data_IF_224509233948
#
_entry.id   IF_224509233948
#
_cell.length_a   1.000
_cell.length_b   1.000
_cell.length_c   1.000
_cell.angle_alpha   90.00
_cell.angle_beta   90.00
_cell.angle_gamma   90.00
#
_symmetry.space_group_name_H-M   'P 1'
#
loop_
_entity.id
_entity.type
_entity.pdbx_description
1 polymer ?
#
# COMPACT_ATOMS: atom_id res chain seq x y z
N UNK A 1 -69.92 49.27 -15.67
CA UNK A 1 -68.68 48.83 -14.52
C UNK A 1 -67.72 47.94 -14.92
N UNK A 2 -67.10 48.01 -14.97
CA UNK A 2 -65.74 47.38 -15.58
C UNK A 2 -64.97 46.31 -14.39
N UNK A 3 -64.97 44.89 -14.56
CA UNK A 3 -64.10 44.07 -13.25
C UNK A 3 -63.15 44.12 -13.79
N UNK A 4 -61.89 44.28 -13.38
CA UNK A 4 -60.74 43.82 -13.54
C UNK A 4 -60.22 42.92 -13.19
N UNK A 5 -60.20 41.92 -13.91
CA UNK A 5 -59.13 40.57 -13.78
C UNK A 5 -57.72 40.53 -12.91
N UNK A 6 -57.28 40.50 -12.37
CA UNK A 6 -55.81 39.96 -11.50
C UNK A 6 -55.61 38.58 -12.27
N UNK A 7 -54.48 39.08 -13.26
CA UNK A 7 -54.01 37.65 -13.07
C UNK A 7 -52.28 37.37 -12.36
N UNK A 8 -52.52 36.29 -11.56
CA UNK A 8 -51.75 36.24 -10.65
C UNK A 8 -50.62 34.99 -11.35
N UNK A 9 -49.40 35.92 -11.39
CA UNK A 9 -48.73 34.91 -12.12
C UNK A 9 -47.73 34.04 -11.01
N UNK A 10 -47.67 32.75 -10.87
CA UNK A 10 -46.87 31.88 -9.95
C UNK A 10 -45.67 31.21 -10.80
N UNK A 11 -44.58 32.24 -9.96
CA UNK A 11 -43.08 31.72 -10.48
C UNK A 11 -43.14 30.94 -9.53
N UNK A 12 -42.89 29.40 -10.33
CA UNK A 12 -42.39 28.85 -9.99
C UNK A 12 -40.24 28.50 -9.90
N UNK A 13 -40.25 29.10 -8.25
CA UNK A 13 -38.66 28.78 -8.40
C UNK A 13 -38.52 27.10 -8.17
N UNK A 14 -37.67 26.32 -9.55
CA UNK A 14 -36.75 25.57 -8.88
C UNK A 14 -35.50 25.65 -8.44
N UNK A 15 -35.14 25.33 -7.27
CA UNK A 15 -33.99 24.76 -6.20
C UNK A 15 -33.48 24.06 -7.05
N UNK A 16 -32.21 24.21 -7.69
CA UNK A 16 -31.67 23.60 -8.34
C UNK A 16 -30.35 22.95 -7.18
N UNK A 17 -30.65 21.51 -6.32
CA UNK A 17 -29.82 21.11 -5.41
C UNK A 17 -28.71 20.70 -6.08
N UNK A 18 -27.23 21.57 -6.12
CA UNK A 18 -25.95 21.15 -6.15
C UNK A 18 -25.54 19.83 -5.50
N UNK A 19 -25.58 19.10 -5.86
CA UNK A 19 -24.86 18.06 -4.97
C UNK A 19 -23.45 18.08 -5.40
N UNK A 20 -22.57 18.49 -4.16
CA UNK A 20 -21.43 19.05 -3.59
C UNK A 20 -21.34 17.90 -3.63
N UNK A 21 -19.99 17.07 -4.52
CA UNK A 21 -19.65 15.69 -3.98
C UNK A 21 -18.76 16.56 -2.88
N UNK A 22 -18.10 16.23 -1.60
CA UNK A 22 -17.21 16.54 -0.74
C UNK A 22 -16.39 15.46 -0.67
N UNK A 23 -15.21 15.86 -2.07
CA UNK A 23 -14.31 15.01 -2.21
C UNK A 23 -13.51 14.61 -0.77
N UNK A 24 -13.82 13.65 0.07
CA UNK A 24 -12.60 13.25 0.89
C UNK A 24 -11.02 14.01 1.06
N UNK A 25 -10.89 15.08 1.63
CA UNK A 25 -9.59 15.62 1.13
C UNK A 25 -8.77 15.09 2.46
N UNK A 26 -7.50 14.43 2.04
CA UNK A 26 -6.58 13.97 2.48
C UNK A 26 -6.31 14.48 3.55
N UNK A 27 -6.02 13.95 4.99
CA UNK A 27 -5.36 14.51 5.78
C UNK A 27 -4.01 14.53 5.61
N UNK A 28 -3.38 14.41 4.60
CA UNK A 28 -2.23 14.28 4.66
C UNK A 28 -1.59 13.52 3.91
N UNK A 29 -0.15 13.69 3.39
CA UNK A 29 0.17 12.51 2.37
C UNK A 29 1.78 11.73 3.20
N UNK A 30 2.25 10.68 3.58
CA UNK A 30 2.91 10.21 4.41
C UNK A 30 3.99 9.59 3.33
N UNK A 31 5.22 9.39 3.70
CA UNK A 31 6.11 9.04 3.18
C UNK A 31 7.23 7.97 3.64
N UNK A 32 7.04 6.71 3.27
CA UNK A 32 8.12 5.68 3.77
C UNK A 32 9.26 6.44 4.26
N UNK A 33 9.76 6.29 5.78
CA UNK A 33 10.82 6.33 6.12
C UNK A 33 11.71 4.63 6.35
N UNK A 34 12.97 5.15 4.84
CA UNK A 34 13.42 4.09 4.10
C UNK A 34 14.51 3.08 5.75
N UNK A 35 14.77 3.61 6.81
CA UNK A 35 15.30 3.36 7.42
C UNK A 35 14.73 2.96 9.01
N UNK A 36 13.58 2.55 8.48
CA UNK A 36 12.56 1.96 9.27
C UNK A 36 11.54 0.98 8.60
N UNK A 37 11.34 0.55 7.71
CA UNK A 37 10.89 0.20 6.47
C UNK A 37 11.51 -1.36 5.91
N UNK A 38 10.92 -2.41 6.03
CA UNK A 38 11.30 -3.71 6.30
C UNK A 38 9.95 -4.48 5.15
N UNK A 39 10.59 -5.13 4.49
CA UNK A 39 9.89 -6.06 3.43
C UNK A 39 10.39 -7.28 3.50
N UNK A 40 9.84 -8.33 4.22
CA UNK A 40 10.52 -9.70 4.73
C UNK A 40 9.28 -10.80 3.90
N UNK A 41 10.47 -11.42 3.07
CA UNK A 41 10.03 -12.65 2.33
C UNK A 41 10.01 -14.24 2.60
N UNK A 42 9.43 -15.19 2.58
CA UNK A 42 9.80 -16.16 3.01
C UNK A 42 9.34 -17.21 2.48
N UNK A 43 9.95 -18.62 2.40
CA UNK A 43 9.38 -20.13 1.81
C UNK A 43 10.15 -21.15 2.24
N UNK A 44 9.61 -22.05 2.33
CA UNK A 44 9.46 -23.56 2.36
C UNK A 44 10.68 -23.81 1.72
N UNK A 45 11.97 -24.04 1.93
CA UNK A 45 13.26 -24.92 0.79
C UNK A 45 12.55 -26.03 0.86
N UNK A 46 12.40 -27.08 -0.30
CA UNK A 46 11.73 -28.17 -0.33
C UNK A 46 11.17 -28.87 1.14
N UNK A 47 10.19 -28.62 2.01
CA UNK A 47 10.01 -28.84 3.32
C UNK A 47 11.20 -29.14 4.18
N UNK A 48 12.12 -28.67 4.16
CA UNK A 48 12.63 -28.92 5.14
C UNK A 48 13.21 -28.08 5.89
N UNK A 49 13.42 -26.60 5.51
CA UNK A 49 13.30 -25.63 5.93
C UNK A 49 12.93 -24.83 5.92
N UNK A 50 12.60 -23.36 6.45
CA UNK A 50 12.14 -21.74 6.49
C UNK A 50 13.24 -20.90 6.17
N UNK A 51 13.23 -19.79 4.77
CA UNK A 51 13.81 -19.34 4.52
C UNK A 51 13.73 -18.04 3.95
N UNK A 52 14.64 -17.01 4.32
CA UNK A 52 13.87 -16.06 4.25
C UNK A 52 14.72 -14.74 3.26
N UNK A 53 14.60 -13.77 2.80
CA UNK A 53 15.46 -12.58 2.24
C UNK A 53 14.27 -11.46 2.47
N UNK A 54 14.93 -10.31 2.03
CA UNK A 54 14.23 -9.07 2.42
C UNK A 54 14.58 -8.56 1.11
N UNK A 55 13.60 -7.11 0.80
CA UNK A 55 13.83 -6.37 0.06
C UNK A 55 14.46 -4.88 0.62
N UNK A 56 15.52 -4.73 0.06
CA UNK A 56 16.07 -3.17 1.30
C UNK A 56 15.55 -2.09 0.70
N UNK A 57 15.18 -2.13 -0.14
CA UNK A 57 14.67 -0.13 -1.28
C UNK A 57 13.02 -0.72 -1.22
N UNK A 58 12.44 0.38 -0.89
CA UNK A 58 11.10 0.39 -1.05
C UNK A 58 10.70 1.83 -0.55
N UNK A 59 9.45 2.78 -1.55
CA UNK A 59 9.12 3.96 -2.21
C UNK A 59 8.06 3.81 -1.70
N UNK A 60 7.22 4.16 -0.46
CA UNK A 60 5.49 4.20 -0.27
C UNK A 60 5.04 5.58 -0.36
N UNK A 61 3.83 6.33 -0.64
CA UNK A 61 2.97 6.95 -0.73
C UNK A 61 1.75 6.83 -0.12
N UNK A 62 1.33 7.12 0.97
CA UNK A 62 -0.19 7.41 1.44
C UNK A 62 -0.94 8.43 1.86
N UNK A 63 -2.27 8.79 0.58
CA UNK A 63 -2.31 9.75 0.80
C UNK A 63 -3.93 9.16 1.89
N UNK A 64 -3.37 9.86 2.62
CA UNK A 64 -4.37 9.40 3.96
C UNK A 64 -5.34 10.17 4.56
N UNK A 65 -6.57 9.84 4.01
CA UNK A 65 -8.27 10.55 4.23
C UNK A 65 -8.39 10.77 5.68
N UNK A 66 -9.45 11.37 5.65
CA UNK A 66 -10.22 11.04 7.38
C UNK A 66 -11.39 9.98 7.86
N UNK A 67 -11.05 9.12 6.79
CA UNK A 67 -11.86 8.22 6.93
C UNK A 67 -10.51 6.92 6.22
N UNK A 68 -10.41 6.56 7.00
CA UNK A 68 -9.23 4.94 6.73
C UNK A 68 -9.23 4.54 5.46
N UNK A 69 -11.09 3.95 5.09
CA UNK A 69 -11.37 3.44 4.10
C UNK A 69 -11.01 3.94 2.72
N UNK A 70 -10.98 5.38 2.50
CA UNK A 70 -11.07 6.28 1.63
C UNK A 70 -9.41 6.49 1.21
N UNK A 71 -8.42 6.31 2.10
CA UNK A 71 -7.17 6.31 1.71
C UNK A 71 -6.48 5.27 0.79
N UNK A 72 -5.77 5.79 0.20
CA UNK A 72 -4.43 5.46 -0.81
C UNK A 72 -3.10 5.26 -0.63
N UNK A 73 -2.61 4.28 -0.82
CA UNK A 73 -1.15 3.82 -0.67
C UNK A 73 -0.31 3.15 -1.96
N UNK A 74 0.60 3.37 -2.42
CA UNK A 74 1.29 2.98 -3.72
C UNK A 74 2.88 2.55 -3.36
N UNK A 75 3.17 1.96 -3.65
CA UNK A 75 4.46 1.36 -3.47
C UNK A 75 5.09 0.73 -4.42
N UNK A 76 6.57 1.21 -4.59
CA UNK A 76 7.46 0.79 -5.66
C UNK A 76 9.06 0.11 -4.66
N UNK A 77 8.82 -1.26 -5.18
CA UNK A 77 10.28 -1.81 -4.91
C UNK A 77 11.11 -2.15 -5.72
N UNK A 78 12.43 -1.99 -4.87
CA UNK A 78 13.20 -1.98 -6.21
C UNK A 78 14.19 -3.48 -6.19
N UNK A 79 13.83 -4.52 -7.05
CA UNK A 79 14.14 -6.02 -7.01
C UNK A 79 15.43 -6.20 -7.23
N UNK A 80 15.84 -5.04 -7.44
CA UNK A 80 17.57 -5.58 -7.58
C UNK A 80 18.08 -5.37 -5.91
N UNK A 81 17.31 -4.61 -5.23
CA UNK A 81 17.91 -4.43 -3.38
C UNK A 81 17.79 -5.82 -2.63
N UNK A 82 17.00 -7.07 -3.63
CA UNK A 82 16.90 -8.63 -2.65
C UNK A 82 17.92 -9.16 -2.39
N UNK A 83 17.97 -9.35 -1.21
CA UNK A 83 19.03 -10.34 0.16
C UNK A 83 18.70 -11.17 0.92
N UNK A 84 19.11 -12.33 0.58
CA UNK A 84 19.14 -13.16 1.37
C UNK A 84 20.40 -13.45 2.38
N UNK A 85 20.67 -12.56 2.46
CA UNK A 85 22.18 -12.91 3.21
C UNK A 85 23.76 -14.18 2.96
N UNK A 86 23.32 -14.45 1.40
CA UNK A 86 23.59 -15.08 0.95
C UNK A 86 23.93 -14.77 -1.03
N UNK A 87 25.05 -14.13 -1.25
CA UNK A 87 25.13 -13.65 -2.56
C UNK A 87 25.10 -14.69 -3.58
N UNK A 88 25.24 -16.14 -3.58
CA UNK A 88 25.30 -16.77 -4.34
C UNK A 88 23.73 -17.24 -4.90
N UNK A 89 22.82 -17.08 -3.85
CA UNK A 89 21.39 -16.78 -3.96
C UNK A 89 20.61 -16.04 -4.30
N UNK A 90 21.63 -14.74 -3.96
CA UNK A 90 21.13 -13.63 -4.70
C UNK A 90 21.09 -13.19 -6.15
N UNK A 91 22.02 -13.43 -6.34
CA UNK A 91 22.65 -13.81 -7.66
C UNK A 91 21.38 -14.40 -8.61
N UNK A 92 21.39 -16.26 -8.20
CA UNK A 92 20.39 -16.69 -8.71
C UNK A 92 18.92 -16.02 -8.82
N UNK A 93 18.25 -15.45 -7.54
CA UNK A 93 17.47 -14.64 -7.55
C UNK A 93 17.20 -13.68 -8.32
N UNK A 94 17.63 -12.96 -8.40
CA UNK A 94 17.97 -11.66 -9.30
C UNK A 94 17.89 -12.10 -10.43
N UNK A 95 18.36 -13.54 -11.25
CA UNK A 95 18.08 -13.73 -12.51
C UNK A 95 16.94 -14.29 -13.26
N UNK A 96 17.24 -14.36 -14.49
CA UNK A 96 15.58 -14.98 -15.55
C UNK A 96 15.16 -15.92 -14.88
N UNK A 97 15.74 -16.84 -13.62
CA UNK A 97 14.95 -17.99 -13.74
C UNK A 97 14.00 -17.61 -12.40
N UNK A 98 14.39 -16.47 -11.82
CA UNK A 98 13.39 -15.78 -10.69
C UNK A 98 12.89 -14.24 -11.46
N UNK A 99 13.46 -13.36 -10.25
CA UNK A 99 13.23 -12.01 -10.39
C UNK A 99 13.34 -11.41 -11.83
N UNK A 100 14.37 -11.65 -12.72
CA UNK A 100 14.98 -11.35 -13.84
C UNK A 100 15.11 -9.99 -13.94
N UNK A 101 15.79 -8.90 -13.08
CA UNK A 101 15.52 -7.81 -12.65
C UNK A 101 16.29 -6.83 -13.47
N UNK A 102 16.97 -7.31 -14.07
CA UNK A 102 17.43 -6.06 -15.17
C UNK A 102 16.48 -6.26 -16.38
N UNK A 103 15.36 -7.22 -16.37
CA UNK A 103 13.98 -6.78 -17.15
C UNK A 103 13.05 -5.80 -16.47
N UNK A 104 12.91 -6.45 -15.55
CA UNK A 104 11.98 -6.43 -14.28
C UNK A 104 12.25 -5.84 -13.26
N UNK A 105 12.85 -4.31 -13.26
CA UNK A 105 13.41 -4.15 -11.68
C UNK A 105 12.99 -3.40 -10.98
N UNK A 106 11.23 -3.18 -11.20
CA UNK A 106 10.34 -2.78 -9.81
C UNK A 106 9.47 -3.96 -9.81
N UNK A 107 9.17 -4.23 -8.79
CA UNK A 107 7.67 -4.78 -7.80
C UNK A 107 7.11 -3.28 -7.27
N UNK A 108 6.06 -3.09 -7.82
CA UNK A 108 4.83 -2.41 -7.47
C UNK A 108 3.51 -2.80 -6.82
N UNK A 109 2.82 -2.11 -5.59
CA UNK A 109 1.61 -2.57 -5.50
C UNK A 109 1.14 -1.22 -5.10
N UNK A 110 -0.53 -1.17 -5.77
CA UNK A 110 -1.37 0.24 -5.40
C UNK A 110 -2.67 -0.23 -5.36
N UNK A 111 -3.19 0.06 -3.77
CA UNK A 111 -4.39 0.28 -3.27
C UNK A 111 -5.67 0.09 -4.26
N UNK A 112 -6.44 -0.35 -3.90
CA UNK A 112 -8.05 -0.74 -4.63
C UNK A 112 -8.86 -0.20 -3.52
N UNK A 113 -8.87 -0.80 -2.64
CA UNK A 113 -10.30 -1.15 -1.63
C UNK A 113 -8.91 -0.77 -0.38
N UNK A 114 -9.14 -0.08 0.95
CA UNK A 114 -9.11 -0.61 1.87
C UNK A 114 -10.42 -0.66 3.19
N UNK A 115 -10.74 -1.67 3.61
CA UNK A 115 -11.75 -2.24 5.14
C UNK A 115 -11.16 -2.42 5.91
N UNK A 116 -11.50 -1.38 7.15
CA UNK A 116 -11.42 -1.75 8.49
C UNK A 116 -12.29 -2.42 8.94
N UNK A 117 -11.95 -4.12 9.72
CA UNK A 117 -12.61 -5.24 9.97
C UNK A 117 -12.40 -5.00 11.46
N UNK A 118 -11.67 -4.28 12.17
CA UNK A 118 -11.51 -4.23 13.39
C UNK A 118 -10.54 -3.04 13.54
N UNK A 119 -10.97 -2.44 15.00
CA UNK A 119 -10.45 -0.97 15.24
C UNK A 119 -8.56 -1.07 15.21
N UNK A 120 -8.21 -0.42 14.56
CA UNK A 120 -6.15 -0.89 13.36
C UNK A 120 -6.28 -1.68 12.66
N UNK A 121 -7.67 -2.74 12.20
CA UNK A 121 -7.33 -4.18 11.33
C UNK A 121 -8.09 -3.57 9.73
N UNK A 122 -6.89 -3.68 9.08
CA UNK A 122 -7.34 -3.30 8.03
C UNK A 122 -7.11 -4.37 6.97
N UNK A 123 -7.92 -4.41 6.17
CA UNK A 123 -8.30 -5.72 4.86
C UNK A 123 -7.44 -4.24 3.71
N UNK A 124 -6.32 -4.72 3.56
CA UNK A 124 -5.85 -3.97 1.90
C UNK A 124 -6.15 -4.37 0.65
N UNK A 125 -6.94 -3.92 -0.13
CA UNK A 125 -6.67 -4.80 -1.48
C UNK A 125 -6.20 -4.07 -2.23
N UNK A 126 -4.91 -4.68 -3.36
CA UNK A 126 -4.70 -3.48 -4.06
C UNK A 126 -4.08 -4.51 -5.83
N UNK A 127 -3.82 -4.27 -6.74
CA UNK A 127 -2.95 -4.03 -7.89
C UNK A 127 -0.90 -4.59 -7.52
N UNK A 128 -0.66 -5.66 -7.35
CA UNK A 128 0.28 -5.97 -7.30
C UNK A 128 1.13 -6.41 -8.36
N UNK A 129 2.18 -6.01 -8.78
CA UNK A 129 2.99 -6.10 -10.26
C UNK A 129 4.46 -6.50 -10.05
N UNK A 130 4.75 -8.01 -10.12
CA UNK A 130 5.60 -8.99 -9.99
C UNK A 130 6.38 -9.25 -11.44
N UNK A 131 7.80 -9.72 -11.27
CA UNK A 131 7.89 -10.09 -13.00
C UNK A 131 7.33 -9.61 -14.04
N UNK A 132 6.46 -8.48 -14.20
CA UNK A 132 5.63 -8.08 -15.30
C UNK A 132 4.47 -8.26 -15.37
N UNK A 133 3.67 -9.08 -14.46
CA UNK A 133 2.22 -9.77 -14.10
C UNK A 133 2.11 -8.97 -13.26
N UNK A 134 0.57 -8.44 -13.34
CA UNK A 134 -0.31 -7.32 -12.10
C UNK A 134 -1.29 -8.58 -12.29
N UNK A 135 -1.25 -8.52 -10.42
CA UNK A 135 -2.98 -9.65 -9.95
C UNK A 135 -3.08 -9.02 -8.82
N UNK A 136 -4.56 -9.40 -8.13
CA UNK A 136 -4.80 -8.16 -6.69
C UNK A 136 -4.13 -9.38 -5.86
N UNK A 137 -3.73 -8.53 -5.05
CA UNK A 137 -3.31 -9.39 -3.45
C UNK A 137 -4.31 -8.33 -2.71
N UNK A 138 -4.34 -9.35 -1.20
CA UNK A 138 -4.66 -8.80 -0.16
C UNK A 138 -3.73 -8.62 0.75
N UNK A 139 -3.91 -7.33 1.74
CA UNK A 139 -2.51 -7.13 2.46
C UNK A 139 -3.66 -7.30 4.18
N UNK A 140 -3.37 -7.99 5.13
CA UNK A 140 -3.64 -7.92 6.17
C UNK A 140 -3.10 -7.10 6.78
N UNK A 141 -3.00 -5.94 7.10
CA UNK A 141 -2.81 -5.25 8.32
C UNK A 141 -3.16 -4.23 9.30
N UNK A 142 -2.21 -3.99 9.99
CA UNK A 142 -2.36 -3.16 11.70
C UNK A 142 -2.01 -2.38 11.65
N UNK A 143 -2.85 -1.01 11.85
CA UNK A 143 -2.49 0.30 12.33
C UNK A 143 -1.72 0.52 13.55
N UNK A 144 -0.67 0.33 13.46
CA UNK A 144 0.46 0.60 14.94
C UNK A 144 0.91 1.61 15.86
N UNK A 145 0.68 2.71 14.90
CA UNK A 145 1.15 4.12 15.54
C UNK A 145 0.45 4.99 14.04
N UNK A 146 -0.10 6.39 15.01
CA UNK A 146 -0.58 7.17 14.00
C UNK A 146 -0.85 8.20 15.19
N UNK A 147 0.13 10.15 14.58
CA UNK A 147 0.11 10.82 15.31
C UNK A 147 2.32 11.20 15.97
N UNK A 148 2.23 12.11 16.48
CA UNK A 148 3.39 12.73 16.92
C UNK A 148 4.45 11.53 17.13
N UNK A 149 5.86 11.26 16.89
CA UNK A 149 6.60 10.10 17.19
C UNK A 149 7.00 9.92 18.24
N UNK A 150 7.24 9.15 19.54
CA UNK A 150 7.72 9.39 20.61
C UNK A 150 8.84 9.75 20.68
N UNK A 151 9.89 9.31 19.93
CA UNK A 151 11.28 9.86 19.66
C UNK A 151 11.67 11.86 19.37
N UNK A 152 10.02 12.18 18.98
CA UNK A 152 10.24 13.66 18.68
C UNK A 152 10.45 14.90 19.45
N UNK A 153 10.55 14.85 20.60
CA UNK A 153 10.83 15.46 21.41
C UNK A 153 12.26 15.16 21.47
N UNK A 154 13.05 14.48 21.62
CA UNK A 154 14.20 14.13 21.67
C UNK A 154 15.45 14.75 20.18
N UNK A 155 14.76 14.31 19.47
CA UNK A 155 15.80 13.96 17.86
C UNK A 155 14.68 14.55 17.15
N UNK A 156 15.57 15.61 16.66
CA UNK A 156 14.57 16.25 15.32
C UNK A 156 14.14 16.02 14.10
N UNK A 157 14.86 14.94 14.10
CA UNK A 157 14.62 13.64 12.57
C UNK A 157 12.92 13.13 12.86
N UNK A 158 12.42 13.16 14.40
CA UNK A 158 11.46 12.71 14.45
C UNK A 158 10.26 13.38 14.57
N UNK A 159 10.70 15.09 14.75
CA UNK A 159 9.42 15.78 15.19
C UNK A 159 8.22 15.62 13.75
N UNK A 160 7.57 15.71 13.83
CA UNK A 160 6.13 15.72 13.13
C UNK A 160 5.57 14.63 13.25
N UNK A 161 4.01 14.45 12.26
CA UNK A 161 3.16 13.34 12.83
C UNK A 161 3.63 12.23 11.49
N UNK A 162 3.63 11.25 12.35
CA UNK A 162 4.29 9.63 11.75
C UNK A 162 2.77 8.90 11.45
N UNK A 163 2.16 7.59 10.81
CA UNK A 163 1.85 6.55 10.68
C UNK A 163 3.15 5.26 10.22
N UNK A 164 2.41 4.52 11.57
CA UNK A 164 3.13 3.22 11.03
C UNK A 164 2.26 1.83 10.70
N UNK A 165 2.28 0.79 10.15
CA UNK A 165 1.69 -0.38 9.85
C UNK A 165 2.75 -1.60 9.95
N UNK A 166 2.28 -2.76 10.16
CA UNK A 166 2.72 -3.86 10.35
C UNK A 166 1.72 -4.61 9.23
N UNK A 167 1.87 -5.12 8.39
CA UNK A 167 1.14 -5.92 7.26
C UNK A 167 1.52 -7.31 7.00
N UNK A 168 0.51 -8.53 6.80
CA UNK A 168 0.94 -10.14 5.92
C UNK A 168 0.22 -10.14 4.76
N UNK A 169 0.61 -11.16 4.03
CA UNK A 169 0.49 -11.72 3.18
C UNK A 169 0.98 -12.82 2.78
N UNK A 170 -0.13 -13.77 1.85
CA UNK A 170 0.51 -15.06 1.23
C UNK A 170 0.42 -14.58 -0.20
N UNK A 171 1.33 -15.17 -1.34
CA UNK A 171 1.11 -15.07 -2.60
C UNK A 171 1.48 -16.50 -3.07
N UNK A 172 0.97 -16.45 -4.12
CA UNK A 172 1.67 -17.81 -5.26
C UNK A 172 2.73 -16.95 -6.00
N UNK A 173 3.95 -17.14 -6.03
CA UNK A 173 4.58 -16.37 -6.44
C UNK A 173 5.04 -16.88 -8.44
N UNK A 174 4.07 -18.02 -8.46
CA UNK A 174 4.39 -18.86 -10.30
C UNK A 174 3.25 -18.72 -10.47
N UNK A 175 2.12 -17.83 -10.12
CA UNK A 175 1.35 -17.18 -11.07
C UNK A 175 1.68 -15.90 -11.63
N UNK A 176 3.14 -14.76 -10.70
CA UNK A 176 3.59 -14.19 -11.01
C UNK A 176 4.37 -14.28 -12.23
N UNK A 177 4.83 -15.72 -12.20
CA UNK A 177 6.35 -15.83 -13.14
C UNK A 177 7.54 -16.09 -12.92
N UNK A 178 7.34 -16.11 -11.54
CA UNK A 178 8.66 -16.15 -10.28
C UNK A 178 9.35 -17.72 -10.68
N UNK A 179 9.89 -18.06 -10.76
CA UNK A 179 10.61 -19.41 -10.16
C UNK A 179 10.05 -20.91 -10.30
N UNK A 180 9.88 -20.95 -11.49
CA UNK A 180 8.82 -21.85 -12.23
C UNK A 180 9.10 -23.14 -11.88
N UNK A 181 10.11 -23.33 -11.13
CA UNK A 181 10.67 -24.91 -10.26
C UNK A 181 10.39 -25.15 -9.03
N UNK A 182 10.07 -23.96 -8.46
CA UNK A 182 10.17 -23.53 -7.26
C UNK A 182 8.51 -23.95 -6.18
N UNK A 183 8.12 -24.32 -5.12
CA UNK A 183 6.82 -25.15 -5.08
C UNK A 183 6.53 -24.33 -3.81
N UNK A 184 4.96 -24.21 -3.39
CA UNK A 184 4.63 -23.21 -2.41
C UNK A 184 3.97 -22.20 -2.47
N UNK A 185 3.72 -21.34 -1.01
CA UNK A 185 3.22 -20.33 -1.63
C UNK A 185 4.17 -19.68 -0.85
N UNK A 186 4.69 -17.67 -0.83
CA UNK A 186 6.14 -16.82 -0.66
C UNK A 186 4.76 -16.66 0.74
N UNK A 187 5.43 -15.94 1.62
CA UNK A 187 4.81 -15.36 2.79
C UNK A 187 5.78 -13.67 2.92
N UNK A 188 4.71 -13.13 3.16
CA UNK A 188 5.63 -11.43 2.93
C UNK A 188 5.04 -10.96 4.53
N UNK A 189 5.92 -10.03 5.06
CA UNK A 189 5.75 -9.30 5.86
C UNK A 189 6.29 -8.09 5.66
N UNK A 190 5.55 -6.93 6.35
CA UNK A 190 6.03 -5.73 5.79
C UNK A 190 5.86 -4.80 6.95
N UNK A 191 7.37 -4.10 7.91
CA UNK A 191 6.91 -3.08 8.60
C UNK A 191 7.41 -1.70 8.31
N UNK A 192 6.43 -0.84 8.78
CA UNK A 192 6.75 0.36 8.09
C UNK A 192 6.46 1.61 8.92
N UNK A 193 7.55 2.42 8.57
CA UNK A 193 7.27 3.67 9.55
C UNK A 193 6.75 4.79 8.38
N UNK A 194 6.34 5.62 8.11
CA UNK A 194 5.66 6.69 6.97
C UNK A 194 5.90 7.86 8.17
N UNK A 195 6.66 8.83 6.86
CA UNK A 195 6.59 10.70 7.71
C UNK A 195 5.53 10.98 7.04
N UNK A 196 5.05 12.32 7.44
CA UNK A 196 4.06 13.51 7.15
C UNK A 196 4.87 13.72 6.46
N UNK A 197 4.70 14.62 5.01
CA UNK A 197 5.58 15.00 3.76
C UNK A 197 5.01 16.56 4.19
#
# INVERSE_FOLDING_TARGET
MKVNKKIISTSALVAASALLSVAAQAEGTYVTDQGHTEIVFGWSHAGVSLQHGEFTKAEGTLELAEKMEDSKISVVVDAASLNSGFEPLDKHLKSADFFEVEKYPEITFTSTSVVEKEENMLEVTGDMTIHGVTKPVVLEAVLTHKGEHPLGKNLDYYKGEWIAFSATTEIDHQSFGVGGFSTGPITIEINTEMKAN
#
